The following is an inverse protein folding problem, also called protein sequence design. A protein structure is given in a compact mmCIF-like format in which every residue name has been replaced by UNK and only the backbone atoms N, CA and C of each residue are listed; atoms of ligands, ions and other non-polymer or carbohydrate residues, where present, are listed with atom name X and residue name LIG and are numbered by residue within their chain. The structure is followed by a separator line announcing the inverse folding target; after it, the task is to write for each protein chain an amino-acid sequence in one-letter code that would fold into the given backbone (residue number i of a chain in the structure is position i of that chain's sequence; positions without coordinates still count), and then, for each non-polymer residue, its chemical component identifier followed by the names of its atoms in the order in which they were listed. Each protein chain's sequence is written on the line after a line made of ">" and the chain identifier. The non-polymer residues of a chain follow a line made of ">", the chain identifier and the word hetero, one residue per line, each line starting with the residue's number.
data_IF_104045252495
#
_entry.id   IF_104045252495
#
_cell.length_a   1.000
_cell.length_b   1.000
_cell.length_c   1.000
_cell.angle_alpha   90.00
_cell.angle_beta   90.00
_cell.angle_gamma   90.00
#
_symmetry.space_group_name_H-M   'P 1'
#
loop_
_entity.id
_entity.type
_entity.pdbx_description
1 polymer ?
#
# COMPACT_ATOMS: atom_id res chain seq x y z
N UNK A 1 2.67 -16.21 -20.85
CA UNK A 1 3.03 -16.12 -19.27
C UNK A 1 2.97 -14.41 -19.12
N UNK A 2 2.08 -13.33 -18.58
CA UNK A 2 2.35 -12.13 -17.87
C UNK A 2 2.50 -11.85 -17.20
N UNK A 3 3.35 -10.49 -16.52
CA UNK A 3 3.40 -10.14 -15.22
C UNK A 3 2.79 -8.82 -15.21
N UNK A 4 2.73 -8.68 -14.14
CA UNK A 4 1.77 -7.46 -13.83
C UNK A 4 3.18 -6.57 -13.45
N UNK A 5 3.50 -5.46 -13.83
CA UNK A 5 4.46 -4.23 -13.56
C UNK A 5 4.52 -3.96 -11.78
N UNK A 6 3.42 -3.62 -11.31
CA UNK A 6 3.10 -3.29 -10.40
C UNK A 6 3.48 -4.57 -9.01
N UNK A 7 3.32 -5.86 -9.08
CA UNK A 7 3.93 -7.34 -9.07
C UNK A 7 5.30 -7.39 -8.92
N UNK A 8 5.97 -7.26 -10.09
CA UNK A 8 7.33 -6.96 -10.42
C UNK A 8 8.13 -6.08 -9.56
N UNK A 9 7.53 -4.59 -9.21
CA UNK A 9 7.95 -3.47 -9.02
C UNK A 9 8.17 -3.96 -7.20
N UNK A 10 7.01 -4.08 -7.02
CA UNK A 10 7.03 -4.89 -5.33
C UNK A 10 7.98 -6.03 -4.56
N UNK A 11 7.83 -6.89 -5.78
CA UNK A 11 8.78 -8.20 -5.55
C UNK A 11 10.30 -7.51 -5.46
N UNK A 12 10.55 -6.17 -7.21
CA UNK A 12 12.31 -6.16 -6.73
C UNK A 12 12.39 -5.15 -5.66
N UNK A 13 11.80 -4.51 -4.70
CA UNK A 13 11.73 -3.67 -3.70
C UNK A 13 11.34 -4.64 -2.41
N UNK A 14 11.04 -5.79 -2.22
CA UNK A 14 11.05 -6.90 -1.31
C UNK A 14 12.52 -7.41 -1.40
N UNK A 15 12.75 -7.58 -2.42
CA UNK A 15 14.39 -8.53 -2.51
C UNK A 15 15.48 -7.39 -1.74
N UNK A 16 15.42 -6.21 -2.70
CA UNK A 16 16.33 -5.55 -1.99
C UNK A 16 16.38 -5.28 -0.74
N UNK A 17 14.72 -4.71 0.03
CA UNK A 17 14.64 -4.45 1.30
C UNK A 17 15.41 -5.33 1.91
N UNK A 18 15.08 -7.01 2.02
CA UNK A 18 15.40 -7.97 2.59
C UNK A 18 16.88 -8.41 3.02
N UNK A 19 17.88 -8.04 1.50
CA UNK A 19 19.12 -8.25 1.42
C UNK A 19 19.63 -7.06 2.40
N UNK A 20 19.63 -5.62 2.63
CA UNK A 20 19.72 -4.61 2.99
C UNK A 20 19.75 -5.02 4.20
N UNK A 21 18.49 -4.93 4.99
CA UNK A 21 18.10 -5.29 6.48
C UNK A 21 17.95 -5.84 7.09
N UNK A 22 17.99 -6.93 6.65
CA UNK A 22 17.83 -8.45 7.59
C UNK A 22 19.10 -9.55 6.91
N UNK A 23 20.12 -9.75 7.72
CA UNK A 23 21.65 -10.02 7.69
C UNK A 23 21.37 -11.91 6.89
N UNK A 24 20.06 -12.31 7.37
CA UNK A 24 20.29 -13.88 7.03
C UNK A 24 19.78 -13.86 5.32
N UNK A 25 19.03 -12.90 4.52
CA UNK A 25 18.50 -12.94 3.36
C UNK A 25 19.73 -12.00 2.81
N UNK A 26 20.60 -11.18 3.13
CA UNK A 26 21.94 -10.91 2.33
C UNK A 26 22.98 -12.13 2.01
N UNK A 27 21.99 -12.67 0.90
CA UNK A 27 22.63 -13.61 -0.17
C UNK A 27 22.68 -12.96 -1.54
N UNK A 28 23.95 -13.68 -1.89
CA UNK A 28 23.83 -13.53 -3.45
C UNK A 28 22.72 -13.41 -4.71
N UNK A 29 22.04 -14.59 -4.21
CA UNK A 29 20.95 -14.84 -4.89
C UNK A 29 19.76 -13.88 -5.43
N UNK A 30 19.65 -13.25 -3.74
CA UNK A 30 18.50 -12.54 -3.75
C UNK A 30 18.47 -11.15 -4.21
N UNK A 31 20.18 -10.91 -4.22
CA UNK A 31 20.54 -9.51 -5.25
C UNK A 31 20.42 -9.52 -6.62
N UNK A 32 20.89 -11.01 -7.44
CA UNK A 32 21.08 -10.91 -8.45
C UNK A 32 19.41 -10.33 -9.29
N UNK A 33 18.81 -11.73 -8.13
CA UNK A 33 16.65 -12.00 -8.81
C UNK A 33 16.72 -10.37 -8.81
N UNK A 34 16.87 -9.54 -7.52
CA UNK A 34 16.68 -7.93 -7.64
C UNK A 34 17.43 -7.06 -8.80
N UNK A 35 18.34 -7.34 -8.91
CA UNK A 35 18.82 -6.99 -10.57
C UNK A 35 18.27 -7.24 -11.49
N UNK A 36 18.05 -8.93 -11.99
CA UNK A 36 17.84 -9.26 -12.98
C UNK A 36 15.95 -8.16 -13.01
N UNK A 37 15.18 -8.22 -12.23
CA UNK A 37 13.87 -7.46 -11.84
C UNK A 37 13.98 -6.20 -12.44
N UNK A 38 15.06 -5.49 -11.52
CA UNK A 38 15.20 -3.83 -11.91
C UNK A 38 15.48 -3.94 -13.35
N UNK A 39 16.46 -4.16 -13.58
CA UNK A 39 16.89 -4.69 -14.94
C UNK A 39 15.38 -4.79 -16.00
N UNK A 40 14.73 -5.57 -15.92
CA UNK A 40 13.94 -5.76 -17.14
C UNK A 40 12.34 -5.05 -16.90
N UNK A 41 12.17 -4.20 -15.44
CA UNK A 41 11.72 -3.15 -15.23
C UNK A 41 11.87 -1.96 -16.10
N UNK A 42 13.29 -1.44 -16.01
CA UNK A 42 13.97 -0.51 -16.36
C UNK A 42 13.79 -0.45 -17.75
N UNK A 43 14.19 -1.82 -18.41
CA UNK A 43 13.92 -2.28 -20.15
C UNK A 43 12.02 -2.20 -20.34
N UNK A 44 11.68 -2.50 -20.36
CA UNK A 44 10.39 -3.00 -20.63
C UNK A 44 8.94 -2.56 -20.04
N UNK A 45 8.94 -1.86 -18.98
CA UNK A 45 7.60 -1.31 -18.00
C UNK A 45 7.38 -0.10 -18.48
N UNK A 46 8.68 1.03 -19.13
CA UNK A 46 8.67 2.38 -19.79
C UNK A 46 7.54 2.07 -21.14
N UNK A 47 6.78 2.66 -20.81
CA UNK A 47 5.79 2.64 -22.50
C UNK A 47 5.82 4.50 -23.05
N UNK A 48 6.62 5.05 -24.02
CA UNK A 48 6.15 6.49 -24.25
C UNK A 48 4.82 6.74 -24.51
N UNK A 49 4.69 8.13 -24.09
CA UNK A 49 3.04 8.56 -23.93
C UNK A 49 3.17 9.62 -24.92
N UNK A 50 3.09 9.65 -26.30
CA UNK A 50 3.06 11.19 -26.75
C UNK A 50 3.87 11.58 -27.15
N UNK A 51 4.57 13.09 -27.67
CA UNK A 51 5.59 13.39 -28.28
C UNK A 51 6.92 14.39 -27.50
N UNK A 52 6.61 14.10 -26.27
CA UNK A 52 6.55 14.76 -25.09
C UNK A 52 7.85 14.49 -24.35
N UNK A 53 8.19 13.21 -24.95
CA UNK A 53 9.46 12.17 -23.72
C UNK A 53 9.07 11.68 -22.87
N UNK A 54 7.31 12.16 -22.50
CA UNK A 54 7.13 11.28 -21.27
C UNK A 54 6.51 9.91 -21.34
N UNK A 55 6.51 9.47 -20.55
CA UNK A 55 6.66 7.85 -20.27
C UNK A 55 5.77 7.50 -19.26
N UNK A 56 4.96 6.19 -19.06
CA UNK A 56 4.10 5.63 -18.49
C UNK A 56 5.19 4.21 -18.35
N UNK A 57 4.37 3.85 -16.70
CA UNK A 57 4.12 2.36 -17.16
C UNK A 57 3.49 1.44 -17.54
N UNK A 58 3.23 0.02 -18.26
CA UNK A 58 2.86 -0.75 -18.56
C UNK A 58 2.16 -1.15 -17.19
N UNK A 59 0.68 -1.95 -16.88
CA UNK A 59 0.52 -2.33 -16.10
C UNK A 59 0.87 -3.98 -16.37
N UNK A 60 0.89 -4.25 -17.56
CA UNK A 60 0.82 -5.82 -17.49
C UNK A 60 1.80 -5.99 -18.64
N UNK A 61 2.51 -6.98 -19.12
CA UNK A 61 3.94 -6.92 -19.60
C UNK A 61 4.10 -8.21 -20.08
N UNK A 62 3.78 -9.25 -21.17
CA UNK A 62 4.61 -10.39 -21.81
C UNK A 62 5.80 -11.05 -20.77
N UNK A 63 6.32 -11.87 -20.69
CA UNK A 63 7.28 -12.84 -20.46
C UNK A 63 8.72 -12.16 -21.60
N UNK A 64 8.60 -11.82 -22.48
CA UNK A 64 9.48 -11.22 -23.37
C UNK A 64 9.32 -9.78 -23.36
N UNK A 65 8.32 -8.98 -22.34
CA UNK A 65 8.71 -7.45 -21.95
C UNK A 65 7.65 -6.66 -22.94
N UNK A 66 7.35 -7.63 -24.33
CA UNK A 66 6.07 -6.88 -24.71
C UNK A 66 5.06 -6.12 -23.89
N UNK A 67 4.71 -4.65 -24.06
CA UNK A 67 3.28 -4.05 -23.31
C UNK A 67 2.11 -4.66 -23.91
N UNK A 68 0.98 -5.29 -22.70
CA UNK A 68 0.24 -6.00 -23.09
C UNK A 68 -1.04 -4.77 -22.54
N UNK A 69 -0.84 -4.35 -21.71
CA UNK A 69 -1.87 -3.59 -21.10
C UNK A 69 -1.66 -2.25 -20.51
N UNK A 70 -1.96 -0.91 -20.05
CA UNK A 70 -1.41 0.20 -19.61
C UNK A 70 -2.78 0.55 -19.06
N UNK A 71 -2.50 0.97 -17.64
CA UNK A 71 -3.61 1.51 -16.66
C UNK A 71 -3.69 2.80 -16.35
N UNK A 72 -5.06 3.72 -16.50
CA UNK A 72 -4.71 4.70 -16.19
C UNK A 72 -4.94 5.07 -14.78
N UNK A 73 -3.55 5.08 -14.04
CA UNK A 73 -3.75 5.26 -12.91
C UNK A 73 -2.19 5.32 -12.44
N UNK A 74 -1.49 6.23 -11.27
CA UNK A 74 -0.12 6.12 -11.32
C UNK A 74 0.41 4.76 -10.43
N UNK A 75 -0.23 3.68 -9.95
CA UNK A 75 0.13 2.76 -8.76
C UNK A 75 1.10 1.90 -9.77
N UNK A 76 1.62 1.33 -11.53
CA UNK A 76 2.41 0.48 -11.58
C UNK A 76 3.62 1.69 -11.53
N UNK A 77 3.48 3.16 -11.63
CA UNK A 77 4.71 3.97 -11.58
C UNK A 77 4.90 4.12 -9.73
N UNK A 78 4.19 4.02 -9.31
CA UNK A 78 4.17 4.28 -8.03
C UNK A 78 5.30 2.77 -7.35
N UNK A 79 5.35 1.46 -7.55
CA UNK A 79 6.18 0.81 -7.50
C UNK A 79 7.08 0.76 -8.31
N UNK A 80 7.15 0.84 -9.63
CA UNK A 80 8.50 1.47 -10.75
C UNK A 80 9.21 2.22 -9.48
N UNK A 81 9.08 3.37 -9.03
CA UNK A 81 9.90 3.95 -8.40
C UNK A 81 10.43 3.32 -6.76
N UNK A 82 9.34 2.77 -6.27
CA UNK A 82 10.24 1.72 -5.09
C UNK A 82 11.51 1.01 -5.52
N UNK A 83 10.99 0.37 -6.29
CA UNK A 83 12.03 -1.09 -7.51
C UNK A 83 13.39 -0.01 -7.67
N UNK A 84 13.36 0.91 -7.93
CA UNK A 84 14.62 1.95 -8.95
C UNK A 84 15.01 2.51 -7.16
N UNK A 85 14.57 2.97 -6.47
CA UNK A 85 14.67 3.79 -4.87
C UNK A 85 16.05 2.49 -4.07
N UNK A 86 14.59 1.60 -4.22
CA UNK A 86 15.29 0.74 -3.21
C UNK A 86 16.95 -0.11 -3.73
N UNK A 87 16.69 -0.51 -5.18
CA UNK A 87 17.84 -0.99 -5.81
C UNK A 87 18.79 -0.20 -5.96
N UNK A 88 18.73 0.88 -6.35
CA UNK A 88 19.78 2.23 -6.14
C UNK A 88 20.89 2.13 -4.82
N UNK A 89 19.62 1.87 -4.27
CA UNK A 89 20.89 2.03 -2.72
C UNK A 89 21.86 0.23 -2.47
N UNK A 90 21.29 -0.66 -3.09
CA UNK A 90 21.74 -2.12 -2.91
C UNK A 90 23.16 -1.46 -3.56
N UNK A 91 22.94 -1.38 -4.62
CA UNK A 91 23.93 -1.60 -5.75
C UNK A 91 24.71 -0.01 -5.89
N UNK A 92 24.25 0.90 -5.39
CA UNK A 92 25.24 1.98 -5.72
C UNK A 92 24.93 2.81 -7.48
N UNK A 93 23.62 2.28 -7.57
CA UNK A 93 23.53 2.93 -9.06
C UNK A 93 23.08 4.65 -9.06
N UNK A 94 23.23 5.65 -9.46
CA UNK A 94 22.71 7.23 -9.27
C UNK A 94 22.29 7.46 -10.60
N UNK A 95 22.11 6.43 -11.64
CA UNK A 95 21.17 6.33 -12.78
C UNK A 95 19.40 6.15 -12.20
N UNK A 96 19.54 4.58 -11.51
CA UNK A 96 18.12 4.23 -11.32
C UNK A 96 17.66 5.28 -10.41
N UNK A 97 18.58 5.88 -9.14
CA UNK A 97 18.00 7.19 -8.31
C UNK A 97 17.63 8.26 -8.64
N UNK A 98 18.47 8.42 -9.96
CA UNK A 98 17.85 10.23 -11.05
C UNK A 98 16.22 9.86 -11.50
N UNK A 99 16.34 8.57 -12.29
CA UNK A 99 15.73 7.95 -12.83
C UNK A 99 13.76 7.91 -11.96
N UNK A 100 14.08 7.29 -10.52
CA UNK A 100 13.03 7.26 -9.41
C UNK A 100 12.59 8.13 -8.83
N UNK A 101 13.74 9.77 -9.18
CA UNK A 101 13.07 11.01 -8.80
C UNK A 101 12.25 11.75 -9.94
N UNK A 102 12.51 11.61 -11.81
CA UNK A 102 12.26 11.99 -12.19
C UNK A 102 10.63 11.55 -12.54
N UNK A 103 10.41 10.14 -12.74
CA UNK A 103 9.04 9.35 -12.11
C UNK A 103 8.27 9.89 -11.29
N UNK A 104 8.99 10.48 -9.97
CA UNK A 104 8.26 11.02 -8.69
C UNK A 104 7.76 12.52 -9.04
N UNK A 105 8.73 13.18 -10.00
CA UNK A 105 8.29 14.58 -10.25
C UNK A 105 7.13 14.59 -11.10
N UNK A 106 6.99 13.61 -11.99
CA UNK A 106 5.81 13.27 -12.94
C UNK A 106 4.50 13.07 -12.54
N UNK A 107 4.80 11.80 -11.12
CA UNK A 107 3.76 11.52 -10.41
C UNK A 107 3.30 12.43 -10.10
N UNK A 108 4.11 13.83 -9.30
CA UNK A 108 3.00 14.46 -8.50
C UNK A 108 2.63 15.45 -9.57
N UNK A 109 3.03 15.97 -10.45
CA UNK A 109 2.68 16.77 -11.53
C UNK A 109 0.99 15.94 -11.88
N UNK A 110 1.53 14.80 -12.08
CA UNK A 110 -0.43 14.24 -12.54
C UNK A 110 -1.23 13.99 -11.41
N UNK A 111 -1.07 13.68 -10.08
CA UNK A 111 -1.80 14.19 -8.74
C UNK A 111 -2.26 15.44 -8.83
N UNK A 112 -1.49 16.27 -8.89
CA UNK A 112 -1.55 17.58 -8.03
C UNK A 112 -1.95 18.91 -9.43
N UNK A 113 -1.72 19.02 -10.67
CA UNK A 113 -1.16 19.24 -11.92
C UNK A 113 -2.34 18.88 -13.11
N UNK A 114 -2.06 18.12 -13.75
CA UNK A 114 -2.51 17.76 -14.77
C UNK A 114 -2.45 16.21 -14.61
N UNK A 115 -3.72 15.65 -14.63
CA UNK A 115 -3.88 14.25 -15.20
C UNK A 115 -4.28 13.54 -16.05
N UNK A 116 -3.94 14.45 -17.59
CA UNK A 116 -4.34 14.27 -19.06
C UNK A 116 -3.41 13.29 -19.20
N UNK A 117 -1.75 13.39 -18.56
CA UNK A 117 -0.83 12.19 -18.84
C UNK A 117 -0.87 10.58 -18.85
N UNK A 118 -1.87 10.83 -17.83
CA UNK A 118 -2.84 9.33 -17.31
C UNK A 118 -3.48 8.84 -18.58
N UNK A 119 -3.71 10.01 -19.03
CA UNK A 119 -4.95 9.20 -20.56
C UNK A 119 -6.25 8.88 -20.38
N UNK A 120 -6.81 9.39 -19.17
CA UNK A 120 -8.64 9.90 -19.13
C UNK A 120 -9.08 10.85 -19.34
N UNK A 121 -9.46 10.48 -20.96
CA UNK A 121 -10.29 12.10 -21.18
C UNK A 121 -11.39 12.38 -19.90
N UNK A 122 -11.41 13.57 -19.32
CA UNK A 122 -12.65 13.78 -18.69
C UNK A 122 -13.91 14.00 -19.70
N UNK A 123 -14.46 13.20 -19.17
CA UNK A 123 -16.12 13.27 -19.26
C UNK A 123 -17.10 14.46 -19.02
N UNK A 124 -18.48 14.71 -19.76
CA UNK A 124 -19.19 15.61 -18.75
C UNK A 124 -19.55 14.74 -17.29
N UNK A 125 -19.93 13.91 -16.95
CA UNK A 125 -20.08 13.24 -15.86
C UNK A 125 -19.65 12.49 -15.35
N UNK A 126 -18.19 12.89 -15.65
CA UNK A 126 -17.12 12.77 -14.51
C UNK A 126 -16.81 13.09 -13.63
N UNK A 127 -17.68 13.58 -12.27
CA UNK A 127 -16.84 14.27 -10.97
C UNK A 127 -15.85 14.05 -10.46
N UNK A 128 -14.71 15.04 -10.57
CA UNK A 128 -13.32 14.55 -9.77
C UNK A 128 -13.21 14.14 -8.25
N UNK A 129 -13.03 12.80 -8.00
CA UNK A 129 -12.90 12.28 -6.83
C UNK A 129 -11.41 12.08 -6.34
N UNK A 130 -11.33 12.42 -5.09
CA UNK A 130 -10.15 12.04 -4.17
C UNK A 130 -10.51 10.68 -3.85
N UNK A 131 -10.17 9.58 -4.78
CA UNK A 131 -9.49 8.46 -3.60
C UNK A 131 -8.45 8.00 -2.97
N UNK A 132 -8.75 7.50 -1.83
CA UNK A 132 -7.66 7.49 -0.39
C UNK A 132 -6.58 6.94 -0.73
N UNK A 133 -6.53 5.97 -1.89
CA UNK A 133 -5.48 5.16 -2.33
C UNK A 133 -4.34 6.29 -2.90
N UNK A 134 -4.80 7.12 -3.30
CA UNK A 134 -3.55 7.90 -4.41
C UNK A 134 -2.88 8.93 -3.20
N UNK A 135 -3.49 9.46 -2.44
CA UNK A 135 -2.22 10.01 -1.03
C UNK A 135 -1.70 8.99 -0.01
N UNK A 136 -2.41 8.01 0.08
CA UNK A 136 -1.52 7.23 0.75
C UNK A 136 -0.20 6.43 -0.31
N UNK A 137 -0.45 5.94 -1.46
CA UNK A 137 0.62 5.58 -2.02
C UNK A 137 1.64 6.86 -2.30
N UNK A 138 1.19 7.99 -2.54
CA UNK A 138 2.54 9.31 -2.78
C UNK A 138 2.81 9.24 -1.45
N UNK A 139 2.16 9.36 -0.08
CA UNK A 139 2.85 9.35 1.24
C UNK A 139 4.14 8.44 1.59
N UNK A 140 3.09 6.55 1.23
CA UNK A 140 4.56 5.86 0.96
C UNK A 140 5.78 6.37 0.34
N UNK A 141 5.29 6.57 -1.03
CA UNK A 141 6.79 7.45 -1.92
C UNK A 141 7.35 7.92 -1.07
N UNK A 142 6.91 9.51 -0.19
CA UNK A 142 8.01 9.89 0.22
C UNK A 142 8.50 9.23 1.28
N UNK A 143 8.04 8.89 2.24
CA UNK A 143 8.99 8.09 3.09
C UNK A 143 10.22 6.81 2.84
N UNK A 144 9.95 6.36 1.51
CA UNK A 144 10.59 5.47 1.06
C UNK A 144 11.85 6.50 0.42
N UNK A 145 11.37 7.62 -0.34
CA UNK A 145 12.49 8.32 -0.69
C UNK A 145 12.79 8.90 0.26
N UNK A 146 12.99 9.39 1.57
CA UNK A 146 13.53 10.33 2.47
C UNK A 146 14.10 9.18 3.35
N UNK A 147 13.62 8.01 3.93
CA UNK A 147 14.26 7.03 4.51
C UNK A 147 15.94 7.26 4.48
N UNK A 148 16.15 7.15 5.48
CA UNK A 148 18.08 7.42 6.00
C UNK A 148 18.66 8.44 4.95
N UNK A 149 18.06 9.38 4.40
CA UNK A 149 18.46 10.41 4.19
C UNK A 149 18.20 11.66 4.38
N UNK A 150 20.23 12.75 4.27
CA UNK A 150 19.96 13.87 4.95
C UNK A 150 18.99 14.87 4.74
N UNK A 151 19.06 15.96 5.78
CA UNK A 151 17.64 16.86 5.61
C UNK A 151 16.87 17.39 4.55
N UNK A 152 18.58 17.76 3.64
CA UNK A 152 17.89 18.23 2.46
C UNK A 152 17.17 18.02 1.56
N UNK A 153 16.47 16.10 1.27
CA UNK A 153 15.91 15.32 0.65
C UNK A 153 14.24 15.22 1.46
N UNK A 154 14.97 15.59 2.99
CA UNK A 154 13.33 15.15 3.76
C UNK A 154 12.93 16.75 3.32
N UNK A 155 13.34 17.54 3.33
CA UNK A 155 12.98 19.31 2.71
C UNK A 155 12.12 19.29 1.84
N UNK A 156 12.64 18.47 0.58
CA UNK A 156 12.34 18.87 -0.33
C UNK A 156 10.81 17.91 -0.23
N UNK A 157 10.64 16.87 0.15
CA UNK A 157 9.12 15.79 0.31
C UNK A 157 8.45 16.88 1.41
N UNK A 158 8.78 17.51 2.42
CA UNK A 158 7.94 18.13 3.22
C UNK A 158 6.44 18.15 2.99
N UNK A 159 6.39 19.68 2.50
CA UNK A 159 5.02 19.91 1.98
C UNK A 159 4.25 18.89 1.00
N UNK A 160 4.70 18.15 0.49
CA UNK A 160 4.03 16.80 -0.45
C UNK A 160 3.30 15.77 0.89
N UNK A 161 4.87 15.57 1.76
CA UNK A 161 4.00 14.68 3.03
C UNK A 161 2.80 14.99 3.74
N UNK A 162 2.71 16.32 4.52
CA UNK A 162 1.99 17.50 4.58
C UNK A 162 0.45 17.11 4.08
N UNK A 163 0.54 17.36 2.40
CA UNK A 163 -0.39 17.56 1.87
C UNK A 163 -1.09 16.28 1.67
N UNK A 164 -0.26 14.90 1.99
CA UNK A 164 -0.92 13.83 1.29
C UNK A 164 -1.69 12.99 2.91
N UNK A 165 -0.87 13.74 3.89
CA UNK A 165 -2.22 13.57 5.78
C UNK A 165 -2.72 14.31 5.45
N UNK A 166 -2.94 15.56 5.28
CA UNK A 166 -4.40 16.40 5.21
C UNK A 166 -5.27 15.56 3.76
N UNK A 167 -4.70 15.14 2.43
CA UNK A 167 -5.74 14.68 1.74
C UNK A 167 -6.42 13.30 2.50
N UNK A 168 -5.65 12.22 3.20
CA UNK A 168 -6.33 10.81 3.68
C UNK A 168 -6.62 11.68 4.93
N UNK A 169 -6.64 12.49 5.89
CA UNK A 169 -7.61 13.25 7.07
C UNK A 169 -9.17 13.37 6.54
N UNK A 170 -9.41 13.98 5.03
CA UNK A 170 -10.32 14.42 4.31
C UNK A 170 -11.23 13.35 4.04
N UNK A 171 -10.78 11.59 4.19
CA UNK A 171 -11.44 10.46 4.07
C UNK A 171 -12.58 10.06 5.69
N UNK A 172 -12.12 10.68 6.89
CA UNK A 172 -12.88 11.15 8.07
C UNK A 172 -14.29 11.52 7.44
N UNK A 173 -15.11 10.94 7.42
CA UNK A 173 -16.93 11.41 7.02
C UNK A 173 -17.74 10.96 8.17
N UNK A 174 -19.13 11.35 8.17
CA UNK A 174 -20.04 11.16 9.35
C UNK A 174 -20.05 11.66 10.49
N UNK A 175 -19.29 12.44 11.06
CA UNK A 175 -18.50 13.02 11.68
C UNK A 175 -17.79 12.60 12.83
N UNK A 176 -16.74 12.05 11.60
CA UNK A 176 -15.45 11.00 12.14
C UNK A 176 -16.08 9.46 12.29
N UNK A 177 -17.33 9.24 12.17
CA UNK A 177 -17.55 7.74 12.49
C UNK A 177 -17.70 7.08 10.95
N UNK A 178 -17.29 7.09 10.04
CA UNK A 178 -16.57 6.31 8.87
C UNK A 178 -15.44 6.92 8.02
N UNK A 179 -14.63 5.54 7.36
CA UNK A 179 -13.34 6.24 6.74
C UNK A 179 -14.02 6.00 5.38
N UNK A 180 -14.31 7.09 4.41
CA UNK A 180 -14.71 6.36 2.99
C UNK A 180 -13.86 6.41 2.05
N UNK A 181 -14.06 5.56 0.65
CA UNK A 181 -13.03 5.40 -0.18
C UNK A 181 -12.52 6.19 -1.25
N UNK A 182 -13.43 7.11 -1.08
CA UNK A 182 -13.76 8.32 -2.25
C UNK A 182 -14.68 9.47 -1.39
N UNK A 183 -14.07 10.33 -1.79
CA UNK A 183 -14.38 12.01 -1.00
C UNK A 183 -14.36 12.82 -2.47
N UNK A 184 -15.42 14.03 -2.33
CA UNK A 184 -14.62 14.99 -3.19
C UNK A 184 -13.64 15.92 -3.29
N UNK A 185 -13.45 16.29 -3.71
CA UNK A 185 -11.58 17.04 -4.28
C UNK A 185 -11.24 17.74 -3.07
N UNK A 186 -12.55 18.65 -2.52
CA UNK A 186 -12.75 19.34 -1.62
C UNK A 186 -12.95 18.96 -0.19
N UNK A 187 -12.84 16.95 0.42
CA UNK A 187 -13.14 16.25 1.13
C UNK A 187 -14.50 16.29 1.10
N UNK A 188 -15.92 16.73 0.53
CA UNK A 188 -17.06 16.09 1.06
C UNK A 188 -17.25 14.88 0.35
N UNK A 189 -18.43 14.30 1.64
CA UNK A 189 -18.87 12.99 0.62
C UNK A 189 -19.65 12.72 -0.53
N UNK A 190 -19.53 12.09 -1.27
CA UNK A 190 -20.29 11.85 -2.67
C UNK A 190 -20.87 11.02 -2.58
N UNK A 191 -22.27 11.45 -3.26
CA UNK A 191 -23.24 10.39 -3.37
C UNK A 191 -23.37 9.24 -4.25
N UNK A 192 -24.02 8.44 -4.05
CA UNK A 192 -24.03 6.70 -4.56
C UNK A 192 -23.26 5.83 -4.18
N UNK A 193 -23.06 4.98 -4.53
CA UNK A 193 -23.01 3.55 -4.12
C UNK A 193 -20.96 4.10 -4.29
N UNK A 194 -20.44 4.70 -4.89
CA UNK A 194 -19.15 5.63 -4.78
C UNK A 194 -18.45 6.14 -3.35
N UNK A 195 -19.65 6.84 -3.13
CA UNK A 195 -19.19 7.99 -1.60
C UNK A 195 -19.78 7.20 -0.25
N UNK A 196 -20.34 5.84 -0.41
CA UNK A 196 -20.65 4.90 0.31
C UNK A 196 -19.68 3.40 0.80
N UNK A 197 -18.91 4.18 0.12
CA UNK A 197 -17.41 2.38 -0.13
C UNK A 197 -16.89 2.23 0.53
N UNK A 198 -16.56 1.60 1.93
CA UNK A 198 -15.72 1.36 2.86
C UNK A 198 -14.71 0.28 1.91
N UNK A 199 -13.37 0.39 2.87
CA UNK A 199 -12.65 -0.76 2.93
C UNK A 199 -11.62 -0.80 3.82
N UNK A 200 -12.35 -1.68 4.66
CA UNK A 200 -11.26 -1.84 6.40
C UNK A 200 -9.91 -1.78 6.13
N UNK A 201 -9.49 -2.52 4.98
CA UNK A 201 -7.89 -3.02 4.79
C UNK A 201 -7.37 -1.76 4.54
N UNK A 202 -7.87 -0.99 3.51
CA UNK A 202 -7.12 0.24 2.71
C UNK A 202 -7.02 1.25 4.25
N UNK A 203 -8.18 1.64 5.16
CA UNK A 203 -8.24 2.60 5.78
C UNK A 203 -7.10 2.22 7.14
N UNK A 204 -7.24 0.54 7.58
CA UNK A 204 -6.22 -0.07 8.53
C UNK A 204 -4.59 0.78 8.10
N UNK A 205 -4.62 0.48 6.95
CA UNK A 205 -3.16 0.61 5.49
C UNK A 205 -2.70 2.16 5.56
N UNK A 206 -3.87 3.02 5.57
CA UNK A 206 -3.60 4.52 5.73
C UNK A 206 -3.43 4.69 7.28
N UNK A 207 -3.81 4.07 8.43
CA UNK A 207 -3.52 4.19 9.81
C UNK A 207 -2.64 3.95 10.26
N UNK A 208 -1.78 2.72 9.53
CA UNK A 208 -0.64 2.58 10.45
C UNK A 208 0.91 3.71 9.38
N UNK A 209 0.22 4.50 8.49
CA UNK A 209 1.32 5.50 7.33
C UNK A 209 0.93 6.80 8.43
N UNK A 210 -0.03 6.83 8.32
CA UNK A 210 -0.22 7.80 9.33
C UNK A 210 0.56 8.00 10.56
N UNK A 211 0.50 6.68 11.09
CA UNK A 211 0.76 6.49 12.31
C UNK A 211 2.12 7.07 12.46
N UNK A 212 3.14 5.92 11.42
CA UNK A 212 4.15 6.35 11.24
C UNK A 212 4.47 7.90 11.01
N UNK A 213 4.35 8.46 10.08
CA UNK A 213 4.13 10.24 9.71
C UNK A 213 4.15 11.21 11.72
N UNK A 214 2.98 10.32 12.12
CA UNK A 214 3.20 11.20 13.03
C UNK A 214 4.20 10.72 14.31
N UNK A 215 5.11 9.84 14.45
CA UNK A 215 5.90 9.23 15.05
C UNK A 215 7.29 10.29 14.77
N UNK A 216 7.26 10.47 13.13
CA UNK A 216 8.55 11.25 12.71
C UNK A 216 8.15 12.83 13.15
N UNK A 217 6.89 12.81 13.35
CA UNK A 217 7.23 14.51 12.90
C UNK A 217 6.47 14.86 14.94
N UNK A 218 6.55 13.67 15.98
CA UNK A 218 6.25 14.13 17.14
C UNK A 218 4.59 14.86 17.18
N UNK A 219 3.65 14.32 16.24
CA UNK A 219 2.44 14.61 16.12
C UNK A 219 1.47 13.83 16.95
N UNK A 220 1.07 14.07 18.33
CA UNK A 220 0.00 13.27 19.21
C UNK A 220 -1.35 13.34 18.70
N UNK A 221 -1.93 14.62 17.52
CA UNK A 221 -3.02 14.87 17.94
C UNK A 221 -3.19 14.17 16.37
N UNK A 222 -2.30 13.59 15.35
CA UNK A 222 -2.11 12.73 14.05
C UNK A 222 -2.50 11.00 14.87
N UNK A 223 -1.36 10.98 15.55
CA UNK A 223 -0.89 9.71 16.29
C UNK A 223 -2.57 9.30 16.75
N UNK A 224 -2.90 10.23 17.50
CA UNK A 224 -4.35 9.71 18.07
C UNK A 224 -5.75 9.63 17.22
N UNK A 225 -5.42 10.46 15.85
CA UNK A 225 -6.28 10.41 14.87
C UNK A 225 -6.15 8.93 14.17
N UNK A 226 -5.30 8.50 13.68
CA UNK A 226 -4.96 7.40 13.05
C UNK A 226 -5.20 6.06 13.58
N UNK A 227 -4.96 5.97 15.05
CA UNK A 227 -5.05 4.79 15.89
C UNK A 227 -6.75 5.04 15.86
N UNK A 228 -7.49 5.50 16.69
CA UNK A 228 -8.78 5.83 16.95
C UNK A 228 -9.68 5.84 15.76
N UNK A 229 -9.68 6.57 14.49
CA UNK A 229 -10.40 6.49 13.24
C UNK A 229 -10.13 5.79 11.74
N UNK A 230 -8.65 5.87 11.92
CA UNK A 230 -8.39 4.56 10.91
C UNK A 230 -7.96 3.46 11.54
N UNK A 231 -8.17 3.07 12.39
CA UNK A 231 -7.05 1.65 12.88
C UNK A 231 -8.45 0.92 13.89
N UNK A 232 -9.21 1.48 14.89
CA UNK A 232 -10.06 1.15 15.62
C UNK A 232 -11.50 0.98 15.35
N UNK A 233 -11.79 1.92 14.68
CA UNK A 233 -12.80 2.38 14.23
C UNK A 233 -13.27 1.54 12.56
N UNK A 234 -12.26 1.53 11.59
CA UNK A 234 -12.11 0.43 10.77
C UNK A 234 -12.23 -1.04 11.14
N UNK A 235 -11.63 -1.66 11.86
CA UNK A 235 -11.73 -3.02 12.49
C UNK A 235 -13.12 -3.23 13.37
N UNK A 236 -13.24 -2.22 13.67
CA UNK A 236 -15.02 -2.51 14.44
C UNK A 236 -16.02 -2.53 13.82
N UNK A 237 -16.17 -2.13 12.38
CA UNK A 237 -17.27 -2.33 11.58
C UNK A 237 -16.36 -2.94 10.67
N UNK A 238 -15.50 -3.41 10.17
CA UNK A 238 -15.14 -4.10 9.32
C UNK A 238 -14.86 -5.98 9.51
N UNK A 239 -14.86 -5.93 11.09
CA UNK A 239 -14.47 -7.70 11.46
C UNK A 239 -15.55 -8.20 11.41
N UNK A 240 -15.59 -9.54 10.76
CA UNK A 240 -16.99 -9.77 10.61
C UNK A 240 -17.04 -11.07 11.89
N UNK A 241 -18.05 -10.47 12.39
CA UNK A 241 -18.43 -11.30 14.17
C UNK A 241 -18.38 -12.42 13.99
N UNK A 242 -19.02 -13.23 12.83
CA UNK A 242 -19.97 -14.36 12.89
C UNK A 242 -18.50 -15.61 12.55
N UNK A 243 -17.77 -15.28 11.31
CA UNK A 243 -17.12 -15.74 10.75
C UNK A 243 -15.31 -15.49 10.88
N UNK A 244 -15.08 -14.61 11.70
CA UNK A 244 -13.89 -14.01 11.66
C UNK A 244 -13.49 -13.59 10.62
N UNK A 245 -12.09 -12.70 10.89
CA UNK A 245 -11.57 -11.94 9.76
C UNK A 245 -12.39 -10.48 9.35
N UNK A 246 -11.15 -9.51 8.66
CA UNK A 246 -12.36 -8.57 7.77
C UNK A 246 -12.84 -8.48 6.67
N UNK A 247 -13.72 -8.01 6.42
CA UNK A 247 -14.84 -7.74 4.85
C UNK A 247 -13.78 -7.52 4.12
N UNK A 248 -13.99 -7.61 3.23
CA UNK A 248 -12.98 -6.81 1.93
C UNK A 248 -14.11 -5.25 1.77
N UNK A 249 -14.95 -5.14 1.14
CA UNK A 249 -15.83 -3.87 1.28
C UNK A 249 -17.00 -4.20 2.45
N UNK A 250 -17.34 -2.92 2.11
CA UNK A 250 -18.66 -2.81 3.23
C UNK A 250 -19.34 -1.08 2.47
N UNK A 251 -20.70 -0.90 2.87
CA UNK A 251 -21.50 -0.01 2.86
C UNK A 251 -22.01 0.91 3.68
N UNK A 252 -21.41 2.46 4.35
CA UNK A 252 -21.34 3.29 5.41
C UNK A 252 -22.74 3.08 5.76
N UNK A 253 -23.80 2.98 4.84
CA UNK A 253 -25.39 2.88 5.18
C UNK A 253 -25.78 1.60 5.45
N UNK A 254 -25.07 0.55 5.56
CA UNK A 254 -25.34 -0.45 5.44
C UNK A 254 -25.94 -1.63 4.56
N UNK A 255 -26.19 -1.08 3.39
CA UNK A 255 -26.49 -1.37 1.68
C UNK A 255 -25.94 -2.58 1.41
N UNK A 256 -25.84 -3.70 0.65
CA UNK A 256 -25.39 -4.65 -0.08
C UNK A 256 -24.00 -4.01 -1.18
N UNK A 257 -23.30 -3.79 -0.37
CA UNK A 257 -21.81 -3.33 -1.85
C UNK A 257 -22.19 -4.33 -2.90
N UNK A 258 -21.68 -3.49 -4.17
CA UNK A 258 -21.80 -3.46 -5.31
C UNK A 258 -20.86 -4.95 -6.07
N UNK A 259 -18.91 -4.75 -5.40
CA UNK A 259 -18.22 -5.52 -5.54
C UNK A 259 -18.82 -7.02 -5.45
N UNK A 260 -19.03 -8.05 -6.01
CA UNK A 260 -19.80 -9.14 -5.48
C UNK A 260 -18.45 -9.77 -4.71
N UNK A 261 -17.45 -9.68 -4.72
CA UNK A 261 -16.49 -10.32 -3.49
C UNK A 261 -16.07 -9.12 -2.37
N UNK A 262 -17.68 -8.87 -2.15
CA UNK A 262 -17.22 -7.31 -1.00
C UNK A 262 -17.57 -8.80 0.46
N UNK A 263 -17.55 -9.07 0.64
CA UNK A 263 -17.72 -10.58 1.52
C UNK A 263 -16.35 -11.24 2.14
N UNK A 264 -15.65 -11.31 0.78
CA UNK A 264 -14.53 -12.40 0.93
C UNK A 264 -13.33 -11.22 1.48
N UNK A 265 -12.84 -12.87 2.12
CA UNK A 265 -11.39 -12.75 3.43
C UNK A 265 -10.18 -12.92 2.63
N UNK A 266 -9.65 -11.52 1.98
CA UNK A 266 -8.52 -11.68 1.06
C UNK A 266 -6.82 -11.09 2.27
N UNK A 267 -5.78 -11.53 1.99
CA UNK A 267 -4.63 -11.60 2.92
C UNK A 267 -4.13 -10.16 2.98
N UNK A 268 -4.40 -9.49 2.12
CA UNK A 268 -3.43 -8.20 2.22
C UNK A 268 -4.33 -7.45 3.22
N UNK A 269 -5.22 -6.73 3.55
CA UNK A 269 -5.95 -6.48 4.69
C UNK A 269 -6.04 -7.03 6.38
N UNK A 270 -5.37 -8.59 6.05
CA UNK A 270 -5.17 -8.58 7.12
C UNK A 270 -3.77 -8.26 7.73
N UNK A 271 -2.87 -8.88 6.06
CA UNK A 271 -1.65 -8.15 6.93
C UNK A 271 -1.26 -6.91 6.88
N UNK A 272 -2.39 -5.65 6.61
CA UNK A 272 -1.91 -3.93 6.83
C UNK A 272 -2.68 -4.50 8.25
N UNK A 273 -3.40 -4.68 8.48
CA UNK A 273 -4.12 -4.89 10.06
C UNK A 273 -2.91 -5.29 11.12
N UNK A 274 -2.50 -6.49 11.12
CA UNK A 274 -1.38 -7.12 11.45
C UNK A 274 -0.27 -5.88 11.84
N UNK A 275 0.47 -4.98 10.67
CA UNK A 275 0.74 -4.35 10.78
C UNK A 275 0.55 -2.85 12.03
N UNK A 276 -0.65 -2.59 11.04
CA UNK A 276 -1.30 -1.29 12.04
C UNK A 276 -1.68 -1.52 13.52
N UNK A 277 -2.21 -2.22 14.07
CA UNK A 277 -2.51 -2.79 15.47
C UNK A 277 -0.66 -2.93 16.13
N UNK A 278 -0.10 -3.71 15.85
CA UNK A 278 1.42 -4.10 16.34
C UNK A 278 2.12 -2.95 16.72
N UNK A 279 2.39 -1.89 15.60
CA UNK A 279 2.78 -0.26 15.65
C UNK A 279 1.68 0.32 16.58
N UNK A 280 0.80 0.65 16.06
CA UNK A 280 -0.18 1.36 17.20
C UNK A 280 0.16 0.60 19.01
N UNK A 281 0.00 -0.75 19.08
CA UNK A 281 0.50 -1.07 20.54
C UNK A 281 2.20 -0.98 21.11
N UNK A 282 3.30 -0.82 20.22
CA UNK A 282 4.42 -0.56 20.19
C UNK A 282 4.62 1.10 20.44
N UNK A 283 3.71 1.96 19.82
CA UNK A 283 3.75 3.46 20.42
C UNK A 283 3.01 3.76 21.89
N UNK A 284 1.50 3.05 21.88
CA UNK A 284 1.08 3.95 23.39
C UNK A 284 1.05 2.43 24.59
N UNK A 285 1.41 1.52 23.77
CA UNK A 285 1.67 0.18 24.90
C UNK A 285 0.13 0.36 25.68
N UNK A 286 -1.03 0.37 24.91
CA UNK A 286 -2.40 -0.14 25.52
C UNK A 286 -2.92 -1.47 25.35
N UNK A 287 -3.05 -2.45 26.12
CA UNK A 287 -3.32 -3.77 25.94
C UNK A 287 -4.15 -4.03 25.11
N UNK A 288 -4.85 -3.16 24.70
CA UNK A 288 -6.15 -3.79 23.45
C UNK A 288 -6.04 -3.51 22.07
N UNK A 289 -5.12 -2.72 21.99
CA UNK A 289 -4.75 -3.14 20.71
C UNK A 289 -3.83 -4.28 20.51
N UNK A 290 -2.79 -4.93 21.10
CA UNK A 290 -2.59 -6.00 21.64
C UNK A 290 -3.56 -7.20 21.24
N UNK A 291 -4.32 -7.18 21.90
CA UNK A 291 -5.34 -8.10 21.71
C UNK A 291 -6.32 -8.15 20.43
N UNK A 292 -6.09 -6.72 20.20
CA UNK A 292 -6.21 -6.73 18.08
C UNK A 292 -5.49 -7.13 17.40
N UNK A 293 -4.37 -6.73 17.76
CA UNK A 293 -3.59 -7.69 16.82
C UNK A 293 -3.33 -9.30 17.53
N UNK A 294 -3.58 -9.83 18.29
CA UNK A 294 -3.96 -11.40 18.78
C UNK A 294 -4.92 -11.61 18.00
N UNK A 295 -6.04 -11.24 18.22
CA UNK A 295 -7.25 -12.03 17.29
C UNK A 295 -7.12 -11.68 15.73
N UNK A 296 -6.19 -10.76 15.16
CA UNK A 296 -6.10 -10.57 13.92
C UNK A 296 -4.91 -11.76 13.42
N UNK A 297 -3.84 -11.90 14.28
CA UNK A 297 -2.91 -12.84 14.18
C UNK A 297 -3.16 -14.39 14.02
N UNK A 298 -4.16 -14.51 15.02
CA UNK A 298 -4.71 -16.26 15.11
C UNK A 298 -5.46 -16.13 14.04
N UNK A 299 -6.28 -15.39 13.72
CA UNK A 299 -7.08 -15.80 11.70
C UNK A 299 -6.48 -15.63 10.81
N UNK A 300 -5.49 -15.09 11.12
CA UNK A 300 -4.67 -14.64 9.57
C UNK A 300 -3.32 -16.13 9.26
N UNK A 301 -3.36 -16.32 10.49
CA UNK A 301 -1.92 -17.57 10.49
C UNK A 301 -2.60 -18.91 10.16
N UNK A 302 -4.24 -19.27 10.88
CA UNK A 302 -4.95 -20.30 10.96
C UNK A 302 -5.92 -20.56 9.42
N UNK A 303 -5.91 -19.23 8.44
CA UNK A 303 -6.81 -19.25 7.82
C UNK A 303 -6.15 -19.65 5.99
N UNK A 304 -4.80 -18.41 6.01
CA UNK A 304 -4.05 -18.18 4.81
C UNK A 304 -2.75 -18.73 4.45
N UNK A 305 -2.13 -19.45 5.44
CA UNK A 305 -0.70 -20.29 4.77
C UNK A 305 -1.28 -21.71 4.11
N UNK A 306 -0.80 -21.74 3.28
CA UNK A 306 -0.75 -23.00 2.80
C UNK A 306 0.83 -23.99 3.64
N UNK A 307 0.14 -24.69 4.19
CA UNK A 307 1.60 -25.52 5.08
C UNK A 307 2.29 -26.42 3.95
N UNK A 308 1.46 -26.97 3.00
CA UNK A 308 1.94 -27.60 2.09
C UNK A 308 2.72 -27.56 1.06
N UNK A 309 2.31 -26.19 0.32
CA UNK A 309 2.94 -25.63 -0.44
C UNK A 309 3.88 -24.43 -0.20
N UNK A 310 3.84 -23.61 0.96
CA UNK A 310 4.10 -22.38 1.48
C UNK A 310 3.14 -21.13 0.59
N UNK A 311 3.76 -19.99 1.36
CA UNK A 311 3.03 -19.01 0.89
C UNK A 311 1.73 -19.19 1.53
N UNK A 312 0.80 -18.00 1.16
CA UNK A 312 -0.38 -17.62 1.63
C UNK A 312 -1.03 -17.62 0.58
N UNK A 313 -2.39 -18.22 0.68
CA UNK A 313 -3.61 -18.32 -0.40
C UNK A 313 -3.93 -16.62 0.20
N UNK A 314 -4.23 -15.95 -1.29
CA UNK A 314 -4.82 -14.61 -1.55
C UNK A 314 -6.51 -14.53 -1.54
N UNK A 315 -6.82 -15.67 -1.21
CA UNK A 315 -8.75 -15.51 -1.33
C UNK A 315 -9.28 -16.19 -0.64
N UNK A 316 -10.08 -16.56 0.51
CA UNK A 316 -11.31 -16.73 1.14
C UNK A 316 -12.64 -16.23 0.55
N UNK A 317 -13.61 -17.32 0.63
CA UNK A 317 -14.78 -16.99 1.30
C UNK A 317 -15.20 -16.40 2.57
N UNK A 318 -16.11 -15.66 2.47
CA UNK A 318 -16.43 -15.36 3.69
C UNK A 318 -16.35 -16.35 4.74
N UNK A 319 -17.05 -17.26 4.75
CA UNK A 319 -16.56 -18.30 6.38
C UNK A 319 -15.03 -18.80 5.84
N UNK A 320 -13.87 -18.48 5.39
CA UNK A 320 -12.60 -18.54 5.86
C UNK A 320 -12.05 -19.77 5.03
N UNK A 321 -12.90 -20.30 4.04
CA UNK A 321 -12.60 -21.54 2.83
C UNK A 321 -12.23 -20.77 2.01
N UNK A 322 -10.97 -21.60 1.65
CA UNK A 322 -9.80 -21.04 0.20
C UNK A 322 -11.03 -20.72 -0.96
N UNK A 323 -10.88 -19.95 -1.49
CA UNK A 323 -12.17 -19.42 -2.76
C UNK A 323 -11.13 -19.68 -4.21
N UNK A 324 -9.57 -19.11 -4.00
CA UNK A 324 -8.70 -19.15 -5.04
C UNK A 324 -7.63 -19.47 -4.62
N UNK A 325 -6.94 -20.84 -5.14
CA UNK A 325 -5.88 -21.37 -4.91
C UNK A 325 -4.72 -21.38 -5.20
N UNK A 326 -4.17 -20.03 -6.49
CA UNK A 326 -3.17 -19.56 -6.40
C UNK A 326 -2.37 -18.87 -6.05
N UNK A 327 -1.52 -18.60 -5.74
CA UNK A 327 -0.22 -18.10 -4.77
C UNK A 327 0.18 -16.48 -5.23
N UNK A 328 0.19 -16.37 -6.43
CA UNK A 328 0.31 -15.00 -7.30
C UNK A 328 -0.39 -14.79 -8.51
N UNK A 329 -0.42 -13.62 -8.86
CA UNK A 329 -1.73 -12.87 -9.73
C UNK A 329 -1.29 -11.79 -10.05
N UNK A 330 -2.29 -11.07 -10.50
CA UNK A 330 -2.31 -9.77 -11.53
C UNK A 330 -2.37 -8.57 -9.91
N UNK A 331 -2.44 -8.56 -9.25
CA UNK A 331 -3.02 -8.01 -7.73
C UNK A 331 -2.05 -9.13 -6.43
N UNK A 332 -1.59 -10.35 -6.44
CA UNK A 332 -0.71 -11.35 -5.14
C UNK A 332 0.53 -11.19 -6.30
N UNK A 333 1.31 -10.63 -5.05
CA UNK A 333 3.02 -10.81 -5.53
C UNK A 333 4.00 -10.60 -4.19
N UNK A 334 5.09 -11.31 -3.98
CA UNK A 334 5.83 -11.45 -3.19
C UNK A 334 6.07 -9.69 -2.31
N UNK A 335 4.88 -9.41 -1.59
CA UNK A 335 4.89 -7.82 -1.45
C UNK A 335 4.38 -7.55 0.21
N UNK A 336 2.97 -7.88 0.51
CA UNK A 336 2.31 -7.57 1.21
C UNK A 336 2.81 -8.58 2.69
N UNK A 337 2.58 -9.93 2.19
CA UNK A 337 2.60 -10.94 3.04
C UNK A 337 4.11 -11.04 3.71
N UNK A 338 4.94 -10.77 3.19
CA UNK A 338 6.83 -10.48 3.31
C UNK A 338 7.20 -9.24 4.06
N UNK A 339 6.59 -8.18 3.87
CA UNK A 339 6.53 -6.84 4.49
C UNK A 339 6.07 -7.07 5.56
N UNK A 340 4.43 -7.54 5.83
CA UNK A 340 3.81 -7.49 6.88
C UNK A 340 5.01 -8.31 8.12
N UNK A 341 5.25 -9.66 7.44
CA UNK A 341 6.51 -10.10 8.48
C UNK A 341 7.40 -9.62 9.13
N UNK A 342 8.60 -9.02 8.11
CA UNK A 342 9.53 -8.43 8.16
C UNK A 342 9.14 -7.23 9.31
N UNK A 343 8.02 -6.09 8.86
CA UNK A 343 7.79 -4.86 9.88
C UNK A 343 7.27 -5.71 10.77
N UNK A 344 6.56 -6.46 11.02
CA UNK A 344 6.25 -7.03 12.60
C UNK A 344 7.29 -7.59 13.19
N UNK A 345 8.42 -8.55 12.58
CA UNK A 345 9.63 -8.99 12.77
C UNK A 345 10.43 -8.01 13.66
N UNK A 346 10.35 -6.99 12.82
CA UNK A 346 11.42 -5.48 13.11
C UNK A 346 10.91 -4.90 14.92
N UNK A 347 8.93 -4.23 14.78
CA UNK A 347 8.84 -4.16 15.56
C UNK A 347 8.29 -4.42 17.09
N UNK A 348 8.36 -6.23 16.87
CA UNK A 348 8.98 -7.30 17.84
C UNK A 348 9.86 -7.18 18.55
N UNK A 349 11.34 -7.13 17.56
CA UNK A 349 12.84 -7.05 17.79
C UNK A 349 13.01 -5.78 18.89
N UNK A 350 12.45 -4.70 18.27
CA UNK A 350 12.28 -3.18 18.88
C UNK A 350 11.89 -3.48 20.31
N UNK A 351 10.66 -3.60 20.24
CA UNK A 351 10.01 -4.27 21.94
C UNK A 351 10.70 -4.78 22.82
N UNK A 352 11.42 -6.08 22.41
CA UNK A 352 11.83 -6.89 22.88
C UNK A 352 13.01 -6.40 23.69
N UNK A 353 14.37 -5.83 23.06
CA UNK A 353 15.12 -4.94 23.47
C UNK A 353 15.35 -3.43 23.99
N UNK A 354 14.02 -3.04 24.59
CA UNK A 354 13.67 -2.14 25.06
C UNK A 354 12.88 -1.77 26.04
N UNK A 355 13.17 -3.43 26.96
CA UNK A 355 12.43 -3.82 27.95
C UNK A 355 12.72 -2.74 29.43
N UNK A 356 11.69 -1.11 29.22
CA UNK A 356 11.69 -0.08 30.04
C UNK A 356 10.44 -0.75 30.74
#
# INVERSE_FOLDING_TARGET
>A
MEASSLVLGGTVWMYCRLYRTVDRFRKPEILEAAKAGGAFLRKFARVSCGSSGQWKCAFCLTRDGKAVKIQRTIFSECFYIMAMDELSRVIGDEDMQLEAEQMMEQLICWVRVDSSGLGRPQLPGDVPANSMAVPMMLLCLVQQLTEGRGPEVIQKYRELASWCVQKILQHIQREGTAILENVSVEGAELPGCQGRLLNPGHALEAGWFLLQFSVEQKDEELQRTAINKFMELPYQYGWDKEHGGLFYFLDVDGHCPTQLEWSMKLWWPHCEALIAFLMAYSQTKKPELLERFSKVYEYTFSHFPDVQRGEWFGYLTQGGKVALDFKGGPFKGFFHVPRCLYMCERILDDMLANKD
#
